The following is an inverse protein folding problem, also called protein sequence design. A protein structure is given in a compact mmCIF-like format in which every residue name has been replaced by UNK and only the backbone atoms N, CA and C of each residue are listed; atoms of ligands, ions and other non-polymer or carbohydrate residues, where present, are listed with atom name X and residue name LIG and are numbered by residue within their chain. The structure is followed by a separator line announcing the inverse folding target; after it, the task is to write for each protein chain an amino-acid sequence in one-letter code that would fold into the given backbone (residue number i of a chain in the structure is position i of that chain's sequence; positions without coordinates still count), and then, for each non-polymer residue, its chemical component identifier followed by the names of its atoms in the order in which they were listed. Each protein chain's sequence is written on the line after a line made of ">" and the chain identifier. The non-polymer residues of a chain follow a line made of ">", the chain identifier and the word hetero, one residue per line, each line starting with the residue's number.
data_IF_298267798030
#
_entry.id   IF_298267798030
#
_cell.length_a   1.000
_cell.length_b   1.000
_cell.length_c   1.000
_cell.angle_alpha   90.00
_cell.angle_beta   90.00
_cell.angle_gamma   90.00
#
_symmetry.space_group_name_H-M   'P 1'
#
loop_
_entity.id
_entity.type
_entity.pdbx_description
1 polymer ?
#
# COMPACT_ATOMS: atom_id res chain seq x y z
N UNK A 1 -37.52 21.85 -44.36
CA UNK A 1 -36.66 21.08 -43.69
C UNK A 1 -36.24 21.91 -42.90
N UNK A 2 -36.76 21.98 -41.66
CA UNK A 2 -36.08 22.80 -40.52
C UNK A 2 -35.18 21.49 -39.73
N UNK A 3 -34.07 21.98 -39.46
CA UNK A 3 -32.40 21.38 -38.82
C UNK A 3 -33.21 21.95 -37.12
N UNK A 4 -33.21 21.42 -36.35
CA UNK A 4 -33.19 21.27 -34.99
C UNK A 4 -31.84 21.51 -34.71
N UNK A 5 -31.65 22.34 -34.49
CA UNK A 5 -30.54 22.53 -33.42
C UNK A 5 -30.25 22.25 -31.79
N UNK A 6 -29.75 21.59 -31.39
CA UNK A 6 -29.95 20.69 -30.22
C UNK A 6 -28.80 21.75 -28.98
N UNK A 7 -29.41 22.43 -28.71
CA UNK A 7 -28.45 23.76 -27.61
C UNK A 7 -28.17 22.60 -26.99
N UNK A 8 -26.39 22.86 -26.68
CA UNK A 8 -25.80 22.55 -25.76
C UNK A 8 -25.97 23.21 -24.50
N UNK A 9 -26.56 22.92 -23.46
CA UNK A 9 -26.41 23.47 -22.22
C UNK A 9 -25.48 24.12 -21.67
N UNK A 10 -24.15 24.85 -21.87
CA UNK A 10 -22.76 25.20 -21.24
C UNK A 10 -23.14 24.72 -19.60
N UNK A 11 -22.53 23.94 -19.20
CA UNK A 11 -22.14 23.72 -18.18
C UNK A 11 -21.65 25.10 -17.35
N UNK A 12 -22.40 25.85 -16.19
CA UNK A 12 -21.38 26.96 -15.76
C UNK A 12 -20.14 26.50 -15.31
N UNK A 13 -19.04 27.49 -15.93
CA UNK A 13 -17.36 26.69 -14.94
C UNK A 13 -17.52 27.22 -13.64
N UNK A 14 -17.09 26.93 -12.45
CA UNK A 14 -17.39 26.89 -11.05
C UNK A 14 -16.60 28.36 -10.39
N UNK A 15 -16.13 29.19 -9.92
CA UNK A 15 -14.92 29.74 -9.75
C UNK A 15 -13.70 29.47 -9.12
N UNK A 16 -12.86 29.35 -9.86
CA UNK A 16 -11.49 29.40 -9.57
C UNK A 16 -10.72 29.02 -8.51
N UNK A 17 -11.51 29.60 -7.66
CA UNK A 17 -10.97 29.56 -5.65
C UNK A 17 -11.54 28.07 -5.14
N UNK A 18 -13.02 27.87 -5.71
CA UNK A 18 -13.24 26.34 -5.22
C UNK A 18 -12.85 24.97 -5.63
N UNK A 19 -11.95 25.06 -6.70
CA UNK A 19 -11.14 24.23 -7.33
C UNK A 19 -9.98 23.77 -6.50
N UNK A 20 -9.46 24.49 -6.11
CA UNK A 20 -8.08 23.78 -5.50
C UNK A 20 -8.12 22.93 -4.37
N UNK A 21 -9.09 23.02 -3.56
CA UNK A 21 -9.81 21.82 -2.68
C UNK A 21 -10.02 20.71 -3.09
N UNK A 22 -10.58 20.41 -4.60
CA UNK A 22 -11.32 19.47 -4.87
C UNK A 22 -10.42 17.85 -5.40
N UNK A 23 -10.76 16.92 -4.86
CA UNK A 23 -9.64 15.54 -5.33
C UNK A 23 -10.53 15.46 -6.95
N UNK A 24 -9.16 15.59 -8.26
CA UNK A 24 -9.72 15.11 -9.77
C UNK A 24 -10.46 14.17 -9.11
N UNK A 25 -9.58 12.81 -8.80
CA UNK A 25 -10.42 11.48 -9.15
C UNK A 25 -11.56 11.41 -8.57
N UNK A 26 -12.22 12.32 -7.42
CA UNK A 26 -13.54 12.15 -6.88
C UNK A 26 -14.19 13.10 -8.08
N UNK A 27 -13.77 14.22 -8.58
CA UNK A 27 -14.78 15.14 -9.56
C UNK A 27 -14.68 14.39 -10.52
N UNK A 28 -13.58 13.06 -11.18
CA UNK A 28 -13.43 12.35 -12.70
C UNK A 28 -14.97 11.55 -12.46
N UNK A 29 -15.80 11.13 -11.29
CA UNK A 29 -16.58 10.23 -11.11
C UNK A 29 -17.75 10.59 -10.87
N UNK A 30 -17.84 11.64 -11.02
CA UNK A 30 -18.87 13.16 -11.26
C UNK A 30 -19.49 13.31 -12.51
N UNK A 31 -17.81 12.95 -13.22
CA UNK A 31 -18.06 13.31 -14.96
C UNK A 31 -17.65 14.84 -15.00
N UNK A 32 -16.55 15.22 -14.36
CA UNK A 32 -16.18 16.55 -14.13
C UNK A 32 -14.18 16.66 -14.14
N UNK A 33 -14.34 16.89 -15.53
CA UNK A 33 -12.74 17.17 -15.66
C UNK A 33 -11.98 18.70 -14.93
N UNK A 34 -11.36 18.54 -14.16
CA UNK A 34 -10.32 20.13 -13.95
C UNK A 34 -9.46 19.60 -14.14
N UNK A 35 -8.85 20.54 -15.20
CA UNK A 35 -7.50 20.35 -15.89
C UNK A 35 -6.90 21.43 -15.20
N UNK A 36 -6.80 22.41 -14.67
CA UNK A 36 -6.02 23.21 -13.95
C UNK A 36 -5.77 22.48 -12.94
N UNK A 37 -6.30 21.39 -12.04
CA UNK A 37 -5.72 21.18 -11.18
C UNK A 37 -4.60 19.51 -11.47
N UNK A 38 -4.81 19.30 -12.98
CA UNK A 38 -4.15 18.27 -13.09
C UNK A 38 -3.01 18.89 -14.24
N UNK A 39 -2.74 19.84 -14.64
CA UNK A 39 -1.53 20.62 -15.34
C UNK A 39 -1.32 21.95 -14.74
N UNK A 40 -0.32 22.32 -14.73
CA UNK A 40 1.01 21.81 -15.35
C UNK A 40 1.40 20.26 -13.94
N UNK A 41 1.77 19.24 -14.70
CA UNK A 41 2.08 17.91 -13.86
C UNK A 41 3.22 18.34 -12.48
N UNK A 42 2.73 17.71 -11.46
CA UNK A 42 3.43 18.08 -10.54
C UNK A 42 5.11 17.84 -10.98
N UNK A 43 5.92 18.55 -10.99
CA UNK A 43 7.13 18.54 -11.47
C UNK A 43 7.90 17.36 -9.99
N UNK A 44 8.49 16.53 -10.20
CA UNK A 44 9.91 15.83 -9.79
C UNK A 44 10.81 16.90 -8.92
N UNK A 45 11.24 16.87 -7.97
CA UNK A 45 12.36 18.18 -7.93
C UNK A 45 13.77 17.37 -8.32
N UNK A 46 14.49 18.06 -8.29
CA UNK A 46 16.00 17.90 -8.66
C UNK A 46 16.79 16.70 -8.35
N UNK A 47 16.31 16.81 -6.87
CA UNK A 47 16.83 16.05 -5.70
C UNK A 47 15.97 14.42 -6.16
N UNK A 48 14.88 14.50 -6.38
CA UNK A 48 14.04 13.20 -6.56
C UNK A 48 14.80 12.59 -8.04
N UNK A 49 14.55 13.60 -8.87
CA UNK A 49 15.47 13.02 -10.43
C UNK A 49 16.42 12.32 -10.32
N UNK A 50 17.34 13.22 -9.48
CA UNK A 50 18.77 12.13 -9.06
C UNK A 50 18.70 11.30 -8.56
N UNK A 51 17.87 10.87 -7.25
CA UNK A 51 17.87 9.63 -6.91
C UNK A 51 16.98 8.78 -7.55
N UNK A 52 16.01 9.18 -8.16
CA UNK A 52 15.24 8.34 -8.97
C UNK A 52 16.17 7.70 -10.11
N UNK A 53 16.96 8.60 -10.45
CA UNK A 53 18.07 8.11 -11.86
C UNK A 53 18.79 6.87 -11.03
N UNK A 54 19.19 6.58 -10.43
CA UNK A 54 20.42 5.87 -9.74
C UNK A 54 19.42 4.94 -9.08
N UNK A 55 18.07 4.93 -8.97
CA UNK A 55 17.21 3.47 -8.48
C UNK A 55 17.27 2.70 -9.53
N UNK A 56 16.67 3.19 -10.75
CA UNK A 56 15.90 2.77 -11.94
C UNK A 56 17.17 2.35 -12.41
N UNK A 57 18.80 2.84 -13.06
CA UNK A 57 19.35 2.45 -13.22
C UNK A 57 19.97 0.64 -12.08
N UNK A 58 20.18 1.20 -10.74
CA UNK A 58 20.33 -0.18 -10.14
C UNK A 58 19.10 -1.49 -10.66
N UNK A 59 17.84 -1.07 -10.62
CA UNK A 59 16.60 -1.89 -10.67
C UNK A 59 16.70 -2.60 -12.15
N UNK A 60 17.37 -1.78 -12.88
CA UNK A 60 17.48 -2.31 -14.07
C UNK A 60 18.54 -3.19 -14.50
N UNK A 61 19.55 -2.90 -13.94
CA UNK A 61 20.74 -4.01 -13.81
C UNK A 61 20.77 -5.00 -12.89
N UNK A 62 19.82 -4.75 -12.00
CA UNK A 62 19.79 -6.09 -11.00
C UNK A 62 18.55 -6.82 -11.35
N UNK A 63 17.38 -6.53 -12.10
CA UNK A 63 16.18 -7.49 -12.77
C UNK A 63 16.61 -7.89 -14.46
N UNK A 64 17.31 -7.00 -15.23
CA UNK A 64 17.35 -7.53 -16.46
C UNK A 64 17.71 -8.96 -16.94
N UNK A 65 18.52 -9.96 -16.36
CA UNK A 65 18.76 -11.18 -16.63
C UNK A 65 17.74 -12.19 -15.59
N UNK A 66 16.36 -11.46 -15.31
CA UNK A 66 15.74 -12.31 -14.44
C UNK A 66 14.49 -12.74 -14.76
N UNK A 67 14.29 -12.45 -16.14
CA UNK A 67 13.25 -12.74 -16.65
C UNK A 67 12.77 -14.49 -16.53
N UNK A 68 14.17 -14.91 -17.13
CA UNK A 68 13.63 -16.50 -16.92
C UNK A 68 12.86 -17.12 -15.69
N UNK A 69 13.27 -16.46 -14.53
CA UNK A 69 13.26 -16.47 -12.95
C UNK A 69 12.15 -16.36 -12.34
N UNK A 70 11.48 -15.31 -12.92
CA UNK A 70 9.89 -14.45 -13.01
C UNK A 70 9.07 -15.51 -13.58
N UNK A 71 8.99 -15.77 -14.55
CA UNK A 71 8.24 -16.75 -15.27
C UNK A 71 8.09 -17.85 -14.16
N UNK A 72 9.15 -18.53 -13.60
CA UNK A 72 9.51 -19.75 -12.35
C UNK A 72 9.20 -19.51 -11.82
N UNK A 73 9.24 -18.32 -10.72
CA UNK A 73 8.93 -17.98 -9.53
C UNK A 73 7.12 -17.87 -9.82
N UNK A 74 6.72 -17.33 -11.20
CA UNK A 74 5.14 -16.96 -10.75
C UNK A 74 4.08 -18.01 -10.98
N UNK A 75 5.06 -19.13 -11.84
CA UNK A 75 4.45 -20.74 -11.43
C UNK A 75 4.70 -21.88 -10.67
N UNK A 76 5.24 -21.08 -9.35
CA UNK A 76 5.91 -21.68 -8.09
C UNK A 76 4.73 -20.59 -6.81
N UNK A 77 4.38 -19.77 -7.58
CA UNK A 77 3.70 -18.39 -6.86
C UNK A 77 4.67 -17.99 -5.46
N UNK A 78 5.33 -18.03 -5.55
CA UNK A 78 6.44 -17.71 -4.82
C UNK A 78 7.91 -16.91 -5.39
N UNK A 79 8.09 -15.67 -4.73
CA UNK A 79 9.53 -14.88 -5.12
C UNK A 79 10.66 -16.33 -3.75
N UNK A 80 11.55 -16.35 -4.07
CA UNK A 80 12.76 -17.19 -3.33
C UNK A 80 12.94 -15.76 -1.79
N UNK A 81 13.54 -16.15 -0.66
CA UNK A 81 13.82 -15.73 0.30
C UNK A 81 15.34 -14.87 -0.10
N UNK A 82 15.97 -15.09 -0.98
CA UNK A 82 16.77 -14.49 -1.36
C UNK A 82 16.83 -13.57 -2.06
N UNK A 83 15.87 -13.77 -3.04
CA UNK A 83 15.31 -12.31 -4.34
C UNK A 83 14.71 -11.20 -3.09
N UNK A 84 13.77 -11.26 -2.20
CA UNK A 84 13.64 -10.41 -1.15
C UNK A 84 14.60 -10.09 -0.62
N UNK A 85 15.53 -10.60 -0.04
CA UNK A 85 16.56 -10.31 0.89
C UNK A 85 17.42 -8.91 -0.20
N UNK A 86 17.94 -9.50 -1.52
CA UNK A 86 18.28 -8.69 -2.74
C UNK A 86 17.53 -7.18 -2.93
N UNK A 87 16.08 -7.41 -2.43
CA UNK A 87 15.08 -6.11 -2.53
C UNK A 87 15.57 -5.13 -1.75
N UNK A 88 15.96 -5.51 -0.43
CA UNK A 88 15.45 -5.02 0.69
C UNK A 88 17.29 -4.72 0.85
N UNK A 89 18.42 -4.97 0.15
CA UNK A 89 19.50 -4.69 -0.02
C UNK A 89 20.07 -3.06 -0.72
N UNK A 90 19.13 -3.35 -2.06
CA UNK A 90 18.85 -2.38 -2.98
C UNK A 90 17.74 -1.18 -2.64
N UNK A 91 17.73 -1.24 -1.01
CA UNK A 91 16.42 -0.32 -0.42
C UNK A 91 15.28 -0.09 -0.84
N UNK A 92 14.89 -1.09 -1.45
CA UNK A 92 13.07 -0.44 -2.40
C UNK A 92 12.40 -1.05 -1.12
N UNK A 93 12.37 -1.30 -0.11
CA UNK A 93 11.55 -1.33 1.21
C UNK A 93 11.34 0.74 1.84
N UNK A 94 12.46 0.93 1.51
CA UNK A 94 12.73 2.50 2.18
C UNK A 94 11.85 3.76 1.33
N UNK A 95 12.02 3.26 0.27
CA UNK A 95 11.19 4.50 -1.05
C UNK A 95 10.55 5.98 -0.51
N UNK A 96 9.73 5.53 0.24
CA UNK A 96 8.92 7.17 0.43
C UNK A 96 8.93 7.49 2.71
N UNK A 97 9.85 6.47 3.14
CA UNK A 97 10.01 6.77 4.44
C UNK A 97 11.01 7.79 4.44
N UNK A 98 10.93 8.77 5.16
CA UNK A 98 11.31 10.07 5.55
C UNK A 98 13.70 9.64 5.57
N UNK A 99 14.28 10.23 5.21
CA UNK A 99 15.22 10.06 5.76
C UNK A 99 15.58 10.11 7.07
N UNK A 100 15.12 10.80 8.34
CA UNK A 100 15.40 10.91 9.83
C UNK A 100 15.14 9.18 10.25
N UNK A 101 14.85 8.35 9.18
CA UNK A 101 14.03 7.05 9.54
C UNK A 101 14.89 6.09 9.02
N UNK A 102 16.27 6.55 8.11
CA UNK A 102 17.19 5.66 7.12
C UNK A 102 15.71 5.46 6.09
N UNK A 103 15.28 5.94 5.23
CA UNK A 103 14.54 5.68 4.45
C UNK A 103 14.80 7.06 2.95
N UNK A 104 14.59 7.01 2.17
CA UNK A 104 14.94 7.64 1.26
C UNK A 104 14.27 8.73 0.51
N UNK A 105 13.24 8.85 1.61
CA UNK A 105 12.60 10.30 1.50
C UNK A 105 11.16 10.39 0.13
N UNK A 106 11.67 9.98 -1.17
CA UNK A 106 10.82 10.27 -2.00
C UNK A 106 9.58 10.54 -2.20
N UNK A 107 9.34 11.51 -3.27
CA UNK A 107 7.64 11.61 -3.33
C UNK A 107 6.91 10.84 -3.84
N UNK A 108 5.58 10.66 -3.93
CA UNK A 108 4.76 9.98 -4.17
C UNK A 108 4.61 9.65 -5.85
N UNK A 109 5.27 11.10 -6.52
CA UNK A 109 5.41 10.82 -7.98
C UNK A 109 6.78 10.39 -8.12
N UNK A 110 7.74 10.27 -7.62
CA UNK A 110 9.14 9.53 -7.92
C UNK A 110 8.91 8.43 -7.55
N UNK A 111 8.30 7.75 -6.16
CA UNK A 111 7.75 6.51 -5.73
C UNK A 111 7.17 5.62 -7.11
N UNK A 112 6.25 6.71 -7.67
CA UNK A 112 5.82 5.69 -8.80
C UNK A 112 6.35 5.31 -9.79
N UNK A 113 7.20 6.24 -10.05
CA UNK A 113 8.13 5.85 -10.89
C UNK A 113 9.22 4.58 -11.10
N UNK A 114 9.25 4.27 -9.66
CA UNK A 114 10.11 3.05 -8.96
C UNK A 114 9.43 2.12 -9.11
N UNK A 115 8.11 1.88 -8.82
CA UNK A 115 7.19 1.20 -9.55
C UNK A 115 6.37 0.58 -10.52
N UNK A 116 6.61 1.26 -11.26
CA UNK A 116 6.18 1.45 -13.06
C UNK A 116 7.15 0.76 -13.00
N UNK A 117 8.58 0.90 -12.92
CA UNK A 117 10.04 0.42 -13.50
C UNK A 117 10.16 -1.10 -12.98
N UNK A 118 10.13 -1.19 -11.78
CA UNK A 118 9.99 -2.71 -11.21
C UNK A 118 8.51 -3.11 -12.11
N UNK A 119 7.70 -3.02 -12.23
CA UNK A 119 6.29 -3.29 -12.93
C UNK A 119 6.99 -3.80 -14.37
N UNK A 120 7.43 -3.09 -15.07
CA UNK A 120 8.44 -3.61 -16.60
C UNK A 120 8.80 -5.31 -16.49
N UNK A 121 8.98 -5.46 -15.64
CA UNK A 121 10.22 -6.73 -15.78
C UNK A 121 9.35 -7.84 -14.96
N UNK A 122 8.72 -7.54 -13.45
CA UNK A 122 7.56 -8.20 -13.19
C UNK A 122 7.05 -7.67 -11.86
N UNK A 123 5.36 -7.58 -12.18
CA UNK A 123 4.69 -7.10 -11.52
C UNK A 123 3.85 -7.45 -9.95
N UNK A 124 4.32 -8.83 -9.98
CA UNK A 124 4.66 -9.54 -8.41
C UNK A 124 5.74 -8.65 -7.46
N UNK A 125 6.53 -8.53 -8.04
CA UNK A 125 8.28 -7.62 -7.12
C UNK A 125 7.36 -6.22 -7.10
N UNK A 126 7.30 -5.30 -7.71
CA UNK A 126 6.22 -4.35 -7.85
C UNK A 126 5.22 -4.14 -6.58
N UNK A 127 4.76 -5.15 -6.81
CA UNK A 127 3.18 -5.63 -5.66
C UNK A 127 3.87 -5.74 -4.33
N UNK A 128 4.48 -6.75 -4.10
CA UNK A 128 5.52 -7.29 -2.89
C UNK A 128 6.05 -5.78 -2.31
N UNK A 129 7.37 -4.67 -2.83
CA UNK A 129 7.28 -3.36 -2.78
C UNK A 129 6.37 -2.56 -2.39
N UNK A 130 5.21 -2.68 -3.31
CA UNK A 130 4.31 -1.49 -3.16
C UNK A 130 3.25 -1.56 -1.89
N UNK A 131 2.71 -2.89 -1.19
CA UNK A 131 1.63 -3.32 -0.87
C UNK A 131 2.95 -2.64 0.64
N UNK A 132 4.19 -3.23 1.13
CA UNK A 132 4.98 -2.49 1.73
C UNK A 132 4.34 -1.03 2.58
N UNK A 133 4.96 -0.66 1.32
CA UNK A 133 5.13 1.01 1.44
C UNK A 133 3.82 1.95 1.04
N UNK A 134 2.84 1.38 0.39
CA UNK A 134 1.82 2.17 -0.34
C UNK A 134 0.59 2.07 0.89
N UNK A 135 0.34 1.03 1.71
CA UNK A 135 -1.01 0.32 2.18
C UNK A 135 -0.53 -0.03 3.54
N UNK A 136 0.33 -0.68 4.05
CA UNK A 136 0.97 -1.32 4.87
C UNK A 136 1.68 -0.38 6.29
N UNK A 137 2.46 0.02 5.53
CA UNK A 137 2.90 1.33 6.89
C UNK A 137 2.54 2.53 6.72
N UNK A 138 1.66 2.99 5.67
CA UNK A 138 1.55 4.66 5.11
C UNK A 138 0.79 4.97 6.45
N UNK A 139 -0.26 4.12 7.00
CA UNK A 139 -1.21 4.61 8.21
C UNK A 139 0.09 4.80 9.69
N UNK A 140 1.01 4.52 9.36
CA UNK A 140 2.12 4.38 10.72
C UNK A 140 2.84 5.83 10.14
N UNK A 141 2.94 6.14 8.75
CA UNK A 141 3.54 7.56 8.69
C UNK A 141 2.82 8.59 8.83
N UNK A 142 1.85 8.37 8.59
CA UNK A 142 0.99 9.88 8.55
C UNK A 142 0.45 9.77 10.09
N UNK A 143 -0.31 8.82 10.81
CA UNK A 143 -0.65 9.26 12.17
C UNK A 143 -0.11 8.01 13.32
N UNK A 144 0.25 7.46 12.97
CA UNK A 144 1.70 6.99 14.20
C UNK A 144 2.19 8.12 15.60
N UNK A 145 2.41 7.93 16.52
CA UNK A 145 3.33 8.71 17.52
C UNK A 145 4.17 8.74 17.07
N UNK A 146 5.15 9.71 18.05
CA UNK A 146 6.65 10.15 17.62
C UNK A 146 7.46 8.53 17.87
N UNK A 147 6.74 7.97 19.32
CA UNK A 147 7.46 6.69 19.87
C UNK A 147 7.37 5.22 18.93
N UNK A 148 6.32 5.51 17.92
CA UNK A 148 5.68 4.41 17.36
C UNK A 148 6.61 4.42 16.00
N UNK A 149 6.61 5.40 15.60
CA UNK A 149 7.24 5.72 14.41
C UNK A 149 9.25 5.48 14.75
N UNK A 150 9.35 6.26 15.34
CA UNK A 150 10.98 5.66 16.29
C UNK A 150 11.15 3.95 16.08
N UNK A 151 9.97 3.40 16.66
CA UNK A 151 10.46 1.90 17.17
C UNK A 151 10.37 1.42 15.46
N UNK A 152 9.55 1.94 14.44
CA UNK A 152 9.24 0.69 13.71
C UNK A 152 9.49 1.66 12.03
N UNK A 153 9.53 2.28 11.86
CA UNK A 153 9.97 3.16 10.73
C UNK A 153 11.77 2.43 10.14
N UNK A 154 12.23 3.05 11.12
CA UNK A 154 13.68 2.31 10.69
C UNK A 154 14.01 0.70 10.29
N UNK A 155 12.66 -0.09 10.74
CA UNK A 155 13.10 -1.28 10.33
C UNK A 155 12.63 -1.88 9.40
N UNK A 156 11.12 -0.81 8.70
CA UNK A 156 10.55 -0.88 8.01
C UNK A 156 11.27 -0.24 6.70
N UNK A 157 12.14 0.85 6.74
CA UNK A 157 12.86 1.45 5.91
C UNK A 157 13.82 -0.02 5.54
N UNK A 158 14.84 -0.78 6.39
CA UNK A 158 15.26 -1.27 5.69
C UNK A 158 14.58 -2.70 5.09
N UNK A 159 13.90 -2.88 5.49
CA UNK A 159 13.21 -3.97 5.53
C UNK A 159 13.09 -5.41 6.24
N UNK A 160 14.14 -4.56 7.31
CA UNK A 160 14.27 -5.76 8.43
C UNK A 160 12.53 -6.52 8.74
N UNK A 161 11.79 -5.60 8.57
CA UNK A 161 10.50 -5.77 9.15
C UNK A 161 9.47 -5.72 7.61
N UNK A 162 8.86 -6.33 7.49
CA UNK A 162 7.74 -6.01 5.96
C UNK A 162 6.85 -5.95 6.36
N UNK A 163 5.97 -5.13 5.51
CA UNK A 163 4.61 -4.38 6.33
C UNK A 163 3.38 -5.10 5.47
N UNK A 164 1.93 -4.82 5.58
CA UNK A 164 1.02 -5.46 5.65
C UNK A 164 -0.28 -5.02 5.65
N UNK A 165 -1.27 -4.78 4.97
CA UNK A 165 -2.78 -4.49 5.15
C UNK A 165 -3.65 -4.98 5.83
N UNK A 166 -4.15 -5.46 6.62
CA UNK A 166 -5.09 -5.98 6.85
C UNK A 166 -6.11 -5.13 7.14
N UNK A 167 -7.29 -5.01 6.11
CA UNK A 167 -8.60 -4.58 5.91
C UNK A 167 -9.74 -5.53 5.60
N UNK A 168 -9.78 -5.97 4.23
CA UNK A 168 -10.56 -6.43 3.96
C UNK A 168 -11.08 -7.92 4.80
N UNK A 169 -12.69 -8.31 4.32
CA UNK A 169 -13.07 -9.59 5.16
C UNK A 169 -13.83 -10.37 4.26
N UNK A 170 -14.14 -11.85 4.51
CA UNK A 170 -15.47 -12.10 3.87
C UNK A 170 -16.82 -11.57 3.24
N UNK A 171 -17.13 -10.48 4.41
CA UNK A 171 -17.95 -9.85 4.19
C UNK A 171 -18.29 -8.37 4.00
N UNK A 172 -16.65 -7.50 3.95
CA UNK A 172 -16.37 -6.74 3.79
C UNK A 172 -14.86 -6.50 2.79
N UNK A 173 -15.49 -6.09 1.45
CA UNK A 173 -14.30 -5.95 0.30
C UNK A 173 -14.48 -4.32 -0.14
N UNK A 174 -15.77 -3.51 -0.63
CA UNK A 174 -16.19 -2.61 -1.05
C UNK A 174 -16.52 -1.51 -0.12
N UNK A 175 -17.39 -2.53 0.73
CA UNK A 175 -17.90 -1.34 1.75
C UNK A 175 -17.06 -2.31 3.41
N UNK A 176 -16.23 -1.77 3.06
CA UNK A 176 -15.11 -1.25 3.85
C UNK A 176 -15.32 -1.38 5.48
N UNK A 177 -16.46 -0.40 5.66
CA UNK A 177 -17.55 0.14 6.83
C UNK A 177 -17.82 -1.22 7.58
N UNK A 178 -18.11 -2.58 6.78
CA UNK A 178 -18.68 -3.81 7.64
C UNK A 178 -17.90 -4.43 7.95
N UNK A 179 -16.68 -4.32 7.94
CA UNK A 179 -15.74 -4.87 8.87
C UNK A 179 -16.49 -5.57 10.32
N UNK A 180 -15.89 -6.67 10.29
CA UNK A 180 -16.39 -7.75 11.91
C UNK A 180 -15.79 -7.84 12.75
N UNK A 181 -14.13 -7.65 12.22
CA UNK A 181 -12.98 -7.84 13.17
C UNK A 181 -12.92 -6.84 14.54
N UNK A 182 -12.75 -7.44 15.52
CA UNK A 182 -13.26 -6.83 17.20
C UNK A 182 -11.92 -6.23 17.31
N UNK A 183 -12.01 -5.50 18.41
CA UNK A 183 -10.97 -5.02 19.26
C UNK A 183 -11.67 -4.39 20.61
N UNK A 184 -11.76 -5.75 21.01
CA UNK A 184 -12.36 -5.63 22.61
C UNK A 184 -11.51 -4.52 24.15
N UNK A 185 -11.94 -3.53 24.02
CA UNK A 185 -11.06 -3.15 25.25
C UNK A 185 -11.13 -3.64 26.69
N UNK A 186 -9.79 -3.73 27.31
CA UNK A 186 -10.07 -4.69 28.57
C UNK A 186 -9.77 -3.61 29.68
N UNK A 187 -9.70 -3.88 31.19
CA UNK A 187 -10.01 -2.97 32.09
C UNK A 187 -8.44 -2.58 32.24
N UNK A 188 -7.38 -2.90 31.94
CA UNK A 188 -6.06 -1.98 31.64
C UNK A 188 -5.68 -1.31 30.55
N UNK A 189 -6.79 -1.18 29.40
CA UNK A 189 -7.05 -0.06 28.58
C UNK A 189 -5.89 -0.59 27.48
N UNK A 190 -5.60 -1.96 27.47
CA UNK A 190 -5.05 -2.60 26.01
C UNK A 190 -6.31 -3.03 25.41
N UNK A 191 -6.10 -3.86 24.48
CA UNK A 191 -7.06 -3.90 23.41
C UNK A 191 -6.80 -5.19 23.23
N UNK A 192 -7.62 -6.58 23.24
CA UNK A 192 -8.11 -7.94 22.29
C UNK A 192 -8.64 -7.84 21.47
N UNK A 193 -7.86 -8.06 19.66
CA UNK A 193 -8.56 -8.60 18.67
C UNK A 193 -8.72 -9.92 18.57
N UNK A 194 -9.41 -9.87 17.70
CA UNK A 194 -9.98 -11.36 17.41
C UNK A 194 -10.94 -11.00 15.79
N UNK A 195 -10.38 -11.81 14.58
CA UNK A 195 -11.19 -11.90 13.47
C UNK A 195 -10.14 -12.42 12.36
N UNK A 196 -10.44 -12.45 11.21
CA UNK A 196 -9.93 -12.53 9.76
C UNK A 196 -9.93 -11.52 9.12
N UNK A 197 -8.99 -11.73 8.32
CA UNK A 197 -8.47 -10.56 7.09
C UNK A 197 -8.46 -11.71 5.83
N UNK A 198 -8.73 -11.31 4.76
CA UNK A 198 -8.88 -12.13 3.90
C UNK A 198 -7.85 -11.78 2.47
N UNK A 199 -7.14 -12.06 1.64
CA UNK A 199 -6.25 -11.78 0.46
C UNK A 199 -5.55 -10.57 0.67
N UNK A 200 -4.56 -10.58 1.91
CA UNK A 200 -3.34 -9.61 2.56
C UNK A 200 -2.18 -10.47 1.65
N UNK A 201 -2.16 -9.09 0.77
CA UNK A 201 -0.81 -9.09 0.18
C UNK A 201 0.49 -9.09 1.53
N UNK A 202 1.16 -9.82 1.04
CA UNK A 202 2.15 -9.70 2.06
C UNK A 202 2.02 -10.73 3.50
N UNK A 203 1.02 -11.70 3.45
CA UNK A 203 0.49 -11.39 4.65
C UNK A 203 1.49 -12.76 5.39
N UNK A 204 1.46 -13.70 4.68
CA UNK A 204 2.43 -14.74 5.01
C UNK A 204 4.12 -14.18 5.25
N UNK A 205 4.03 -13.06 4.72
CA UNK A 205 6.03 -12.87 4.85
C UNK A 205 6.34 -11.40 5.31
N UNK A 206 4.74 -10.64 6.21
CA UNK A 206 5.20 -9.78 6.67
C UNK A 206 5.44 -10.18 8.38
N UNK A 207 6.13 -8.99 8.80
CA UNK A 207 6.50 -8.87 10.40
C UNK A 207 5.71 -7.87 11.39
N UNK A 208 5.34 -6.84 10.44
CA UNK A 208 4.25 -5.73 10.92
C UNK A 208 2.63 -5.38 10.19
N UNK A 209 1.57 -5.66 11.01
CA UNK A 209 0.30 -5.63 9.68
C UNK A 209 -0.55 -4.31 10.63
N UNK A 210 -0.72 -3.39 10.13
CA UNK A 210 -1.82 -2.28 10.00
C UNK A 210 -3.04 -3.46 9.49
N UNK A 211 -3.92 -2.90 11.27
CA UNK A 211 -4.99 -3.80 11.09
C UNK A 211 -6.11 -2.76 11.82
N UNK A 212 -6.91 -3.08 10.68
CA UNK A 212 -8.31 -2.35 10.85
C UNK A 212 -9.46 -3.54 11.41
N UNK A 213 -9.75 -2.85 12.69
CA UNK A 213 -11.03 -3.63 13.79
C UNK A 213 -12.38 -2.80 14.86
N UNK A 214 -12.87 -2.86 14.87
CA UNK A 214 -14.16 -2.63 15.59
C UNK A 214 -13.93 -2.57 17.11
N UNK A 215 -14.02 -1.13 17.49
CA UNK A 215 -13.87 -0.50 18.92
C UNK A 215 -15.56 -0.56 19.33
N UNK A 216 -15.41 -1.47 20.62
CA UNK A 216 -17.11 -0.96 21.35
C UNK A 216 -17.85 -1.60 20.89
N UNK A 217 -17.62 -2.60 20.31
CA UNK A 217 -18.66 -3.80 19.82
C UNK A 217 -19.16 -3.63 18.06
N UNK A 218 -20.40 -3.79 17.47
CA UNK A 218 -20.76 -3.95 15.79
C UNK A 218 -21.11 -2.70 15.64
N UNK A 219 -21.43 -1.79 16.28
CA UNK A 219 -21.66 -0.54 16.06
C UNK A 219 -20.32 0.37 16.19
N UNK A 220 -19.31 -0.37 16.73
CA UNK A 220 -18.51 0.74 17.68
C UNK A 220 -17.39 1.28 15.92
N UNK A 221 -16.71 2.40 16.68
CA UNK A 221 -15.21 3.41 15.49
C UNK A 221 -14.62 1.91 14.89
N UNK A 222 -14.06 1.91 13.20
CA UNK A 222 -13.54 1.42 13.01
C UNK A 222 -11.98 2.15 13.54
N UNK A 223 -10.90 1.46 14.25
CA UNK A 223 -9.78 2.22 14.89
C UNK A 223 -8.90 0.71 14.24
N UNK A 224 -7.42 1.51 13.70
CA UNK A 224 -6.50 1.32 13.18
C UNK A 224 -5.03 0.73 13.96
N UNK A 225 -5.15 -0.42 14.07
CA UNK A 225 -3.71 -1.00 14.92
C UNK A 225 -2.70 -1.54 14.42
N UNK A 226 -1.60 -1.54 15.29
CA UNK A 226 -0.24 -2.29 14.90
C UNK A 226 -0.25 -3.26 15.49
N UNK A 227 0.21 -4.51 14.77
CA UNK A 227 0.02 -5.51 15.22
C UNK A 227 1.08 -6.32 15.16
N UNK A 228 2.57 -7.02 15.36
CA UNK A 228 3.39 -7.61 14.84
C UNK A 228 2.99 -9.22 14.70
N UNK A 229 3.91 -9.77 13.67
CA UNK A 229 3.26 -11.13 13.16
C UNK A 229 3.84 -12.37 14.03
N UNK A 230 4.80 -12.13 15.04
CA UNK A 230 5.56 -12.25 16.24
C UNK A 230 4.26 -13.06 17.43
N UNK A 231 3.48 -12.08 17.71
CA UNK A 231 2.44 -12.12 18.65
C UNK A 231 2.10 -12.68 18.90
N UNK A 232 1.43 -13.30 20.42
CA UNK A 232 0.25 -14.86 20.23
C UNK A 232 -0.73 -14.67 19.68
N UNK A 233 -1.55 -15.44 18.93
CA UNK A 233 -2.44 -15.94 18.65
C UNK A 233 -2.92 -14.97 17.19
N UNK A 234 -2.05 -14.40 16.66
CA UNK A 234 -1.53 -14.12 15.49
C UNK A 234 -1.26 -15.24 14.38
N UNK A 235 -1.39 -15.49 13.02
CA UNK A 235 -1.19 -16.79 12.28
C UNK A 235 -1.84 -16.36 10.64
N UNK A 236 -1.38 -17.26 9.88
CA UNK A 236 -1.41 -16.91 8.49
C UNK A 236 -2.04 -18.46 8.03
N UNK A 237 -3.19 -18.24 6.70
CA UNK A 237 -3.45 -19.32 6.20
C UNK A 237 -2.24 -19.38 4.31
N UNK A 238 -2.73 -20.68 4.20
CA UNK A 238 -1.90 -21.17 2.83
C UNK A 238 -2.17 -19.34 1.66
N UNK A 239 -0.86 -20.02 0.64
CA UNK A 239 -0.99 -19.03 -0.51
C UNK A 239 -1.76 -18.82 -0.84
N UNK A 240 -2.77 -17.95 -1.87
CA UNK A 240 -4.04 -18.12 -2.42
C UNK A 240 -3.32 -18.54 -3.85
N UNK A 241 -4.08 -19.27 -4.87
CA UNK A 241 -4.05 -19.76 -5.78
C UNK A 241 -4.28 -18.65 -6.91
N UNK A 242 -3.77 -17.62 -7.27
CA UNK A 242 -4.48 -16.62 -8.44
C UNK A 242 -4.05 -17.06 -9.59
N UNK A 243 -4.99 -16.09 -10.37
CA UNK A 243 -5.29 -15.83 -12.07
C UNK A 243 -3.44 -15.00 -12.38
N UNK A 244 -3.05 -14.45 -11.79
CA UNK A 244 -1.52 -13.52 -11.69
C UNK A 244 -1.00 -13.14 -10.67
N UNK A 245 -0.07 -12.28 -11.20
CA UNK A 245 0.86 -11.96 -9.95
C UNK A 245 0.87 -12.93 -8.68
N UNK A 246 1.19 -14.56 -9.52
CA UNK A 246 1.35 -15.58 -8.32
C UNK A 246 2.48 -15.26 -7.45
N UNK A 247 3.36 -14.94 -7.89
CA UNK A 247 4.88 -15.24 -6.95
C UNK A 247 4.91 -13.98 -5.83
N UNK A 248 3.43 -13.38 -5.93
CA UNK A 248 3.59 -12.01 -4.96
C UNK A 248 2.60 -13.03 -3.76
N UNK A 249 3.37 -12.76 -2.32
CA UNK A 249 2.57 -13.35 -1.16
C UNK A 249 1.04 -12.72 -0.67
N UNK A 250 0.22 -13.42 -0.76
CA UNK A 250 -0.92 -13.37 -0.86
C UNK A 250 -1.85 -14.29 0.30
N UNK A 251 -2.22 -13.89 1.63
CA UNK A 251 -2.78 -15.18 2.23
C UNK A 251 -3.84 -14.25 3.45
N UNK A 252 -4.34 -15.24 4.13
CA UNK A 252 -5.41 -15.07 4.92
C UNK A 252 -5.02 -15.09 5.89
N UNK A 253 -5.29 -13.57 7.18
CA UNK A 253 -4.29 -13.51 8.11
C UNK A 253 -5.50 -13.58 9.39
N UNK A 254 -5.27 -14.45 10.43
CA UNK A 254 -6.49 -15.07 11.62
C UNK A 254 -5.08 -14.00 12.55
N UNK A 255 -6.56 -13.65 13.62
CA UNK A 255 -6.07 -12.67 15.43
C UNK A 255 -7.20 -13.66 15.62
N UNK A 256 -6.68 -14.49 16.62
CA UNK A 256 -7.05 -15.45 17.68
C UNK A 256 -6.70 -15.12 19.28
N UNK A 257 -7.17 -13.87 20.12
CA UNK A 257 -6.94 -13.12 21.38
C UNK A 257 -5.33 -12.48 21.25
N UNK A 258 -4.98 -11.67 20.09
CA UNK A 258 -3.98 -11.10 20.00
C UNK A 258 -4.02 -9.63 20.82
#
# INVERSE_FOLDING_TARGET
>A
MNATETAVTAIATPSSSLLTDQSVAKQLLFGNVLEENLFPYPAISDHDREVLGMIVESIDRFLEDKQADFARWDRAARQPDEFVQSLRELGLFGLIIPEEFGGLGLSNAAYARVLAQTSSYDSSVSLTIGAHSSIGMKGLLLFGTAEQKARYLPKLATGEMIAAFCLTESGAGSDAAAIRTAAKRNADGSFTLNGEKLWITNGGIADFYTVFARTDGPEGKVTAFIVEAAWPGVSHGAHEDKMGIRASCTTTVVFNDV
#
